data_IF_989302865742
#
_entry.id   IF_989302865742
#
_cell.length_a   1.000
_cell.length_b   1.000
_cell.length_c   1.000
_cell.angle_alpha   90.00
_cell.angle_beta   90.00
_cell.angle_gamma   90.00
#
_symmetry.space_group_name_H-M   'P 1'
#
loop_
_entity.id
_entity.type
_entity.pdbx_description
1 polymer ?
#
# COMPACT_ATOMS: atom_id res chain seq x y z
N UNK A 1 19.10 25.90 72.08
CA UNK A 1 18.98 25.02 71.32
C UNK A 1 17.99 24.71 70.54
N UNK A 2 18.02 23.38 69.38
CA UNK A 2 17.07 22.99 68.62
C UNK A 2 15.27 22.97 68.98
N UNK A 3 14.25 23.18 67.93
CA UNK A 3 13.47 22.11 67.59
C UNK A 3 13.29 22.11 66.10
N UNK A 4 13.23 21.76 65.18
CA UNK A 4 13.48 21.59 63.63
C UNK A 4 12.20 20.34 63.52
N UNK A 5 10.71 20.85 64.17
CA UNK A 5 10.08 19.57 64.21
C UNK A 5 8.39 20.23 63.15
N UNK A 6 8.91 20.99 61.96
CA UNK A 6 6.90 21.17 61.14
C UNK A 6 7.60 21.42 60.00
N UNK A 7 7.95 20.81 59.17
CA UNK A 7 8.19 20.95 57.54
C UNK A 7 8.51 19.34 56.80
N UNK A 8 7.56 18.99 57.42
CA UNK A 8 7.65 17.65 57.12
C UNK A 8 6.10 16.73 56.70
N UNK A 9 5.27 17.83 56.52
CA UNK A 9 3.88 17.11 55.84
C UNK A 9 3.26 17.96 54.64
N UNK A 10 4.38 18.68 53.83
CA UNK A 10 3.61 19.73 52.56
C UNK A 10 4.75 18.58 51.54
N UNK A 11 5.43 18.17 51.60
CA UNK A 11 6.37 17.53 50.38
C UNK A 11 5.86 16.37 49.63
N UNK A 12 5.23 15.53 50.50
CA UNK A 12 4.70 14.37 50.16
C UNK A 12 3.10 14.21 49.17
N UNK A 13 2.38 15.20 49.32
CA UNK A 13 1.28 15.78 48.10
C UNK A 13 1.48 16.29 46.76
N UNK A 14 2.95 16.66 46.63
CA UNK A 14 3.46 16.85 45.53
C UNK A 14 4.19 16.16 44.14
N UNK A 15 4.22 14.61 44.95
CA UNK A 15 5.06 13.59 44.38
C UNK A 15 3.85 12.54 43.58
N UNK A 16 2.68 12.78 43.97
CA UNK A 16 1.72 11.65 42.71
C UNK A 16 0.96 12.82 42.04
N UNK A 17 1.58 13.96 41.96
CA UNK A 17 0.94 14.36 40.34
C UNK A 17 1.88 14.35 38.96
N UNK A 18 3.59 13.63 39.30
CA UNK A 18 4.36 14.11 38.17
C UNK A 18 4.30 12.33 37.48
N UNK A 19 3.72 11.61 38.08
CA UNK A 19 3.74 10.11 37.30
C UNK A 19 2.51 9.98 36.46
N UNK A 20 1.89 11.03 35.89
CA UNK A 20 1.11 11.00 34.63
C UNK A 20 2.60 11.13 33.91
N UNK A 21 3.28 9.92 33.77
CA UNK A 21 3.90 9.75 32.70
C UNK A 21 2.92 9.53 31.54
N UNK A 22 3.33 9.80 30.03
CA UNK A 22 2.46 10.42 28.88
C UNK A 22 2.41 8.50 28.84
N UNK A 23 1.35 8.28 29.02
CA UNK A 23 0.42 6.93 28.62
C UNK A 23 -0.02 7.49 27.47
N UNK A 24 0.39 7.87 26.67
CA UNK A 24 -0.49 7.86 25.26
C UNK A 24 -1.03 6.65 24.76
N UNK A 25 -1.95 6.58 25.92
CA UNK A 25 -2.43 4.93 25.53
C UNK A 25 -2.58 4.62 24.39
N UNK A 26 -1.81 3.82 23.87
CA UNK A 26 -2.10 2.96 22.55
C UNK A 26 -3.82 3.12 22.29
N UNK A 27 -3.93 3.59 21.41
CA UNK A 27 -5.77 3.37 20.99
C UNK A 27 -6.55 2.33 21.02
N UNK A 28 -7.02 1.98 21.68
CA UNK A 28 -7.70 0.40 22.21
C UNK A 28 -8.02 0.29 20.33
N UNK A 29 -7.56 -1.00 20.25
CA UNK A 29 -7.67 -1.54 19.08
C UNK A 29 -8.62 -2.25 18.99
N UNK A 30 -9.45 -1.48 17.95
CA UNK A 30 -10.51 -1.61 17.41
C UNK A 30 -11.15 -2.80 17.50
N UNK A 31 -12.36 -3.70 17.87
CA UNK A 31 -12.72 -4.77 17.12
C UNK A 31 -12.81 -4.70 15.56
N UNK A 32 -13.11 -5.96 14.78
CA UNK A 32 -13.13 -6.43 13.15
C UNK A 32 -14.53 -5.56 13.01
N UNK A 33 -15.91 -5.44 13.66
CA UNK A 33 -16.18 -4.66 13.54
C UNK A 33 -16.83 -3.27 13.58
N UNK A 34 -16.01 -2.69 14.47
CA UNK A 34 -15.57 -1.29 14.15
C UNK A 34 -14.76 -0.95 13.05
N UNK A 35 -13.57 -1.58 13.05
CA UNK A 35 -12.75 -1.27 12.10
C UNK A 35 -13.32 -1.71 10.34
N UNK A 36 -14.11 -2.51 10.74
CA UNK A 36 -15.33 -2.33 9.35
C UNK A 36 -16.01 -1.30 8.85
N UNK A 37 -16.56 -0.33 9.93
CA UNK A 37 -17.35 0.89 10.00
C UNK A 37 -15.87 1.88 9.47
N UNK A 38 -15.15 1.74 10.18
CA UNK A 38 -14.00 2.91 9.78
C UNK A 38 -13.52 3.02 8.49
N UNK A 39 -13.32 1.43 7.57
CA UNK A 39 -13.26 1.27 6.35
C UNK A 39 -14.04 1.67 5.65
N UNK A 40 -15.01 1.78 6.08
CA UNK A 40 -16.71 1.87 4.88
C UNK A 40 -16.68 3.54 4.82
N UNK A 41 -16.42 4.17 6.18
CA UNK A 41 -15.97 5.57 6.11
C UNK A 41 -15.02 6.21 5.21
N UNK A 42 -14.20 5.63 5.74
CA UNK A 42 -12.58 5.78 4.72
C UNK A 42 -13.10 6.08 3.08
N UNK A 43 -12.78 4.96 2.66
CA UNK A 43 -13.97 4.49 1.51
C UNK A 43 -14.82 5.43 0.91
N UNK A 44 -15.63 6.16 1.52
CA UNK A 44 -16.96 6.83 1.32
C UNK A 44 -16.26 8.22 1.33
N UNK A 45 -14.70 8.89 1.96
CA UNK A 45 -14.33 10.15 2.16
C UNK A 45 -13.06 10.49 1.45
N UNK A 46 -12.55 9.06 0.88
CA UNK A 46 -11.25 9.41 0.71
C UNK A 46 -10.59 8.47 -0.57
N UNK A 47 -10.27 9.40 -1.43
CA UNK A 47 -9.70 8.94 -2.85
C UNK A 47 -9.16 7.51 -2.85
N UNK A 48 -7.49 7.61 -2.28
CA UNK A 48 -6.39 6.96 -1.58
C UNK A 48 -7.04 5.52 -1.22
N UNK A 49 -8.28 6.08 -0.50
CA UNK A 49 -8.94 4.31 0.47
C UNK A 49 -10.08 4.10 -0.36
N UNK A 50 -10.91 4.25 -1.40
CA UNK A 50 -11.31 3.98 -2.59
C UNK A 50 -10.10 2.78 -3.38
N UNK A 51 -9.47 3.62 -4.05
CA UNK A 51 -8.11 3.13 -4.85
C UNK A 51 -7.65 1.99 -4.20
N UNK A 52 -6.79 2.02 -2.55
CA UNK A 52 -6.49 0.68 -1.69
C UNK A 52 -7.34 0.02 -1.81
N UNK A 53 -8.70 -0.33 -2.25
CA UNK A 53 -9.56 -1.49 -1.79
C UNK A 53 -10.35 -2.14 -3.17
N UNK A 54 -9.82 -1.41 -4.56
CA UNK A 54 -10.68 -1.63 -5.58
C UNK A 54 -9.29 -1.64 -6.55
N UNK A 55 -8.36 -0.95 -6.29
CA UNK A 55 -7.18 -0.55 -7.45
C UNK A 55 -7.56 0.24 -9.38
N UNK A 56 -9.23 0.84 -8.66
CA UNK A 56 -9.43 1.04 -10.00
C UNK A 56 -9.63 2.92 -9.76
N UNK A 57 -9.60 3.82 -10.99
CA UNK A 57 -9.95 5.03 -10.55
C UNK A 57 -11.15 5.42 -9.57
N UNK A 58 -10.81 6.87 -8.97
CA UNK A 58 -11.74 7.15 -7.68
C UNK A 58 -12.78 7.76 -8.28
N UNK A 59 -13.95 7.53 -8.18
CA UNK A 59 -15.47 7.93 -8.59
C UNK A 59 -16.30 7.52 -7.97
N UNK A 60 -17.58 7.78 -7.71
CA UNK A 60 -19.16 7.19 -7.57
C UNK A 60 -19.21 5.70 -7.66
N UNK A 61 -18.95 5.17 -8.67
CA UNK A 61 -19.24 3.83 -8.77
C UNK A 61 -17.69 3.23 -8.39
N UNK A 62 -16.70 3.45 -8.61
CA UNK A 62 -15.42 2.40 -7.95
C UNK A 62 -16.03 3.21 -6.67
N UNK A 63 -16.27 4.01 -5.64
CA UNK A 63 -16.98 4.12 -4.28
C UNK A 63 -17.98 3.04 -3.59
N UNK A 64 -18.58 2.62 -4.46
CA UNK A 64 -20.07 1.70 -4.27
C UNK A 64 -19.44 -0.23 -4.63
N UNK A 65 -18.15 0.16 -5.43
CA UNK A 65 -17.73 -1.44 -5.80
C UNK A 65 -16.93 -1.33 -4.45
N UNK A 66 -16.32 -0.68 -4.27
CA UNK A 66 -15.63 -0.52 -2.96
C UNK A 66 -15.99 -0.81 -1.69
N UNK A 67 -16.94 -0.48 -1.18
CA UNK A 67 -18.18 -0.35 -0.14
C UNK A 67 -18.58 -2.25 -0.32
N UNK A 68 -18.82 -2.37 -1.90
CA UNK A 68 -19.63 -3.81 -1.95
C UNK A 68 -18.79 -4.73 -1.57
N UNK A 69 -16.79 -4.47 -2.82
CA UNK A 69 -16.48 -5.59 -1.54
C UNK A 69 -16.26 -5.38 -0.06
N UNK A 70 -16.22 -4.45 0.48
CA UNK A 70 -15.77 -4.41 2.09
C UNK A 70 -17.00 -4.57 2.77
N UNK A 71 -18.48 -4.57 2.71
CA UNK A 71 -19.25 -5.14 2.95
C UNK A 71 -19.24 -6.91 2.54
N UNK A 72 -19.18 -7.45 1.18
CA UNK A 72 -18.98 -8.71 1.25
C UNK A 72 -17.93 -9.72 2.05
N UNK A 73 -17.05 -9.03 1.92
CA UNK A 73 -15.42 -9.52 3.22
C UNK A 73 -16.38 -9.22 4.57
N UNK A 74 -16.77 -8.58 4.51
CA UNK A 74 -17.41 -8.45 6.34
C UNK A 74 -18.81 -9.30 6.47
N UNK A 75 -19.48 -9.92 5.77
CA UNK A 75 -20.24 -10.88 5.53
C UNK A 75 -19.62 -12.17 5.98
N UNK A 76 -18.52 -12.16 5.81
CA UNK A 76 -17.86 -13.68 6.09
C UNK A 76 -16.44 -14.04 7.18
N UNK A 77 -17.67 -14.79 8.15
CA UNK A 77 -17.24 -15.01 9.87
C UNK A 77 -15.81 -15.61 9.66
N UNK A 78 -15.04 -15.72 8.55
CA UNK A 78 -13.44 -16.10 8.52
C UNK A 78 -12.38 -15.12 8.25
N UNK A 79 -12.88 -14.23 7.50
CA UNK A 79 -12.47 -12.97 7.23
C UNK A 79 -12.45 -11.72 8.90
N UNK A 80 -14.03 -11.78 9.32
CA UNK A 80 -13.93 -10.89 10.49
C UNK A 80 -12.99 -11.83 11.62
N UNK A 81 -13.14 -13.16 11.66
CA UNK A 81 -12.14 -13.48 12.81
C UNK A 81 -10.45 -13.34 12.42
N UNK A 82 -10.01 -13.64 11.35
CA UNK A 82 -8.70 -13.09 10.77
C UNK A 82 -8.18 -11.87 10.86
N UNK A 83 -9.05 -11.04 10.51
CA UNK A 83 -9.44 -9.52 10.64
C UNK A 83 -8.95 -9.55 12.19
N UNK A 84 -9.37 -9.92 13.00
CA UNK A 84 -9.38 -9.25 14.54
C UNK A 84 -7.98 -9.89 15.21
N UNK A 85 -7.87 -10.84 14.87
CA UNK A 85 -6.25 -11.39 15.14
C UNK A 85 -5.14 -10.55 13.89
N UNK A 86 -5.39 -10.23 13.18
CA UNK A 86 -4.94 -9.16 12.35
C UNK A 86 -4.72 -7.92 12.96
N UNK A 87 -5.79 -7.45 13.41
CA UNK A 87 -5.71 -5.98 14.36
C UNK A 87 -5.16 -6.20 16.02
N UNK A 88 -4.94 -7.21 16.21
CA UNK A 88 -4.52 -7.57 17.49
C UNK A 88 -2.46 -7.92 17.58
N UNK A 89 -2.57 -8.22 16.72
CA UNK A 89 -0.93 -8.55 16.63
C UNK A 89 -0.38 -6.88 15.80
N UNK A 90 -1.20 -6.20 15.48
CA UNK A 90 -0.96 -5.21 14.29
C UNK A 90 -1.21 -3.60 15.16
N UNK A 91 -1.42 -3.55 16.11
CA UNK A 91 -1.30 -2.21 16.54
C UNK A 91 -0.68 -1.03 15.66
N UNK A 92 -1.54 -0.53 15.84
CA UNK A 92 -0.67 1.19 14.82
C UNK A 92 -1.50 2.55 16.18
N UNK A 93 -0.58 3.48 16.11
CA UNK A 93 -0.52 4.77 17.11
C UNK A 93 -1.82 5.42 16.51
N UNK A 94 -2.05 5.40 15.20
CA UNK A 94 -3.17 6.34 14.79
C UNK A 94 -3.84 5.45 13.67
N UNK A 95 -5.76 6.08 13.42
CA UNK A 95 -6.15 5.12 12.95
C UNK A 95 -5.79 5.24 11.40
N UNK A 96 -4.84 6.31 11.11
CA UNK A 96 -4.39 6.49 9.48
C UNK A 96 -3.63 5.55 9.30
N UNK A 97 -2.69 5.37 10.24
CA UNK A 97 -1.57 4.28 9.50
C UNK A 97 -2.22 2.87 10.29
N UNK A 98 -2.90 2.44 11.01
CA UNK A 98 -3.89 1.20 11.11
C UNK A 98 -4.47 0.89 9.70
N UNK A 99 -5.06 1.88 9.25
CA UNK A 99 -5.63 1.72 7.92
C UNK A 99 -4.81 1.28 6.39
N UNK A 100 -3.89 2.33 7.27
CA UNK A 100 -2.06 2.23 6.09
C UNK A 100 -1.59 0.82 5.95
N UNK A 101 -2.00 0.19 7.22
CA UNK A 101 -1.23 -1.21 7.52
C UNK A 101 -1.97 -2.05 7.12
N UNK A 102 -3.12 -1.96 7.06
CA UNK A 102 -4.37 -2.98 6.93
C UNK A 102 -4.17 -2.93 5.13
N UNK A 103 -4.74 -2.06 4.08
CA UNK A 103 -4.44 -2.21 2.93
C UNK A 103 -3.52 -3.32 2.07
N UNK A 104 -2.07 -2.66 2.67
CA UNK A 104 -0.77 -3.13 2.32
C UNK A 104 -0.68 -4.98 2.73
N UNK A 105 -1.60 -5.11 3.85
CA UNK A 105 -2.10 -7.03 4.01
C UNK A 105 -3.13 -7.62 3.51
N UNK A 106 -3.83 -6.45 3.16
CA UNK A 106 -5.17 -7.02 2.13
C UNK A 106 -4.91 -6.78 1.26
N UNK A 107 -3.94 -6.07 0.15
CA UNK A 107 -3.48 -6.26 -0.99
C UNK A 107 -2.25 -7.66 -1.15
N UNK A 108 -2.13 -7.81 -0.22
CA UNK A 108 -0.95 -9.16 -0.27
C UNK A 108 -1.91 -10.25 -0.18
N UNK A 109 -2.94 -10.14 0.32
CA UNK A 109 -3.87 -11.48 -0.11
C UNK A 109 -4.86 -11.35 -0.84
N UNK A 110 -5.19 -10.10 -1.11
CA UNK A 110 -5.77 -9.97 -2.28
C UNK A 110 -5.31 -10.37 -4.06
N UNK A 111 -4.42 -9.89 -4.10
CA UNK A 111 -3.26 -10.31 -4.94
C UNK A 111 -2.99 -11.77 -4.91
N UNK A 112 -2.61 -12.56 -4.59
CA UNK A 112 -2.31 -13.85 -3.95
C UNK A 112 -3.96 -14.90 -4.04
N UNK A 113 -5.16 -14.23 -3.68
CA UNK A 113 -6.55 -14.71 -4.27
C UNK A 113 -6.86 -14.91 -5.57
N UNK A 114 -6.18 -14.16 -6.64
CA UNK A 114 -6.37 -14.47 -8.03
C UNK A 114 -6.35 -15.44 -8.64
N UNK A 115 -5.64 -16.22 -8.06
CA UNK A 115 -5.57 -17.78 -8.40
C UNK A 115 -6.61 -18.68 -8.50
N UNK A 116 -7.94 -17.92 -7.24
CA UNK A 116 -8.91 -18.47 -7.24
C UNK A 116 -10.16 -18.22 -7.80
N UNK A 117 -9.92 -17.04 -8.64
CA UNK A 117 -11.16 -16.21 -9.23
C UNK A 117 -11.46 -17.12 -11.03
N UNK A 118 -12.10 -17.38 -11.35
CA UNK A 118 -13.06 -17.84 -12.53
C UNK A 118 -12.17 -16.71 -14.13
N UNK A 119 -12.01 -17.62 -15.00
CA UNK A 119 -11.43 -16.72 -15.90
C UNK A 119 -12.43 -15.63 -16.51
N UNK A 120 -13.86 -15.76 -16.21
CA UNK A 120 -15.33 -14.70 -16.45
C UNK A 120 -14.52 -13.38 -15.69
N UNK A 121 -14.64 -13.77 -14.59
CA UNK A 121 -14.49 -13.00 -13.27
C UNK A 121 -12.85 -11.93 -14.08
N UNK A 122 -11.88 -12.92 -14.49
CA UNK A 122 -10.66 -11.94 -14.61
C UNK A 122 -11.27 -11.29 -15.62
N UNK A 123 -11.45 -12.07 -16.87
CA UNK A 123 -11.67 -11.18 -17.88
C UNK A 123 -12.73 -9.31 -17.49
N UNK A 124 -13.31 -10.06 -17.24
CA UNK A 124 -13.92 -8.62 -16.28
C UNK A 124 -13.35 -7.36 -15.89
N UNK A 125 -12.58 -8.30 -14.48
CA UNK A 125 -11.61 -7.40 -13.69
C UNK A 125 -10.56 -6.65 -14.75
N UNK A 126 -9.69 -7.31 -15.76
CA UNK A 126 -8.67 -6.99 -16.55
C UNK A 126 -9.41 -5.25 -17.48
N UNK A 127 -11.04 -5.54 -17.72
CA UNK A 127 -11.59 -3.83 -18.26
C UNK A 127 -11.52 -3.24 -17.14
N UNK A 128 -11.47 -3.46 -16.21
CA UNK A 128 -12.01 -2.40 -15.50
C UNK A 128 -10.58 -1.20 -15.48
N UNK A 129 -9.36 -1.18 -15.11
CA UNK A 129 -8.30 -0.40 -15.01
C UNK A 129 -8.29 0.56 -16.42
N UNK A 130 -7.40 1.46 -16.52
CA UNK A 130 -7.28 2.30 -17.66
C UNK A 130 -7.91 2.45 -18.61
N UNK A 131 -7.60 1.76 -20.00
CA UNK A 131 -8.14 2.07 -21.43
C UNK A 131 -8.67 0.84 -21.57
N UNK A 132 -8.47 -0.34 -20.83
CA UNK A 132 -8.87 -1.57 -20.78
C UNK A 132 -10.25 -2.01 -21.41
N UNK A 133 -11.41 -1.08 -20.89
CA UNK A 133 -12.75 -0.25 -21.19
C UNK A 133 -13.05 -0.68 -21.95
N UNK A 134 -12.38 0.16 -23.10
CA UNK A 134 -12.47 0.29 -24.64
C UNK A 134 -13.00 -1.41 -25.21
N UNK A 135 -12.45 -2.33 -24.43
CA UNK A 135 -12.70 -3.60 -24.81
C UNK A 135 -13.85 -3.31 -25.81
N UNK A 136 -13.90 -4.08 -27.22
CA UNK A 136 -15.16 -4.29 -28.13
C UNK A 136 -15.90 -3.27 -29.12
N UNK A 137 -14.70 -2.26 -29.00
CA UNK A 137 -14.86 -0.84 -29.36
C UNK A 137 -13.81 -0.79 -30.77
N UNK A 138 -14.12 -0.46 -32.58
CA UNK A 138 -13.53 -0.46 -33.60
C UNK A 138 -12.34 -0.06 -33.23
N UNK A 139 -11.41 -0.58 -34.00
CA UNK A 139 -10.01 -0.60 -33.88
C UNK A 139 -9.75 1.68 -34.63
N UNK A 140 -10.84 1.82 -35.30
CA UNK A 140 -10.16 2.93 -35.83
C UNK A 140 -11.23 4.30 -35.20
N UNK A 141 -11.63 3.67 -33.85
CA UNK A 141 -12.29 4.36 -33.08
C UNK A 141 -11.31 5.39 -32.10
N UNK A 142 -9.95 4.24 -32.00
CA UNK A 142 -8.92 4.86 -31.21
C UNK A 142 -7.91 5.86 -32.13
N UNK A 143 -7.99 5.85 -33.71
CA UNK A 143 -7.43 6.52 -34.47
C UNK A 143 -7.93 7.93 -34.61
N UNK A 144 -9.32 7.65 -34.96
CA UNK A 144 -9.83 8.86 -35.13
C UNK A 144 -10.61 9.90 -34.22
N UNK A 145 -10.53 9.24 -32.53
CA UNK A 145 -11.41 9.96 -31.77
C UNK A 145 -10.63 11.31 -30.87
N UNK A 146 -11.14 12.03 -30.41
CA UNK A 146 -10.37 12.99 -29.59
C UNK A 146 -9.94 12.31 -28.17
N UNK A 147 -9.14 12.80 -27.66
CA UNK A 147 -8.46 12.36 -25.93
C UNK A 147 -9.90 12.48 -25.37
N UNK A 148 -10.54 13.30 -24.98
CA UNK A 148 -11.87 13.99 -24.12
C UNK A 148 -13.15 12.57 -24.15
N UNK A 149 -13.23 12.52 -26.24
CA UNK A 149 -14.14 11.69 -26.00
C UNK A 149 -13.79 10.30 -25.92
N UNK A 150 -12.43 9.95 -25.94
CA UNK A 150 -11.98 8.56 -25.15
C UNK A 150 -12.08 8.45 -23.94
N UNK A 151 -11.89 9.59 -22.73
CA UNK A 151 -11.61 9.71 -22.02
C UNK A 151 -13.07 9.27 -21.36
N UNK A 152 -14.55 9.91 -21.94
CA UNK A 152 -16.10 10.24 -21.59
C UNK A 152 -16.05 8.20 -21.80
N UNK A 153 -15.56 8.03 -23.24
CA UNK A 153 -16.20 6.26 -23.65
C UNK A 153 -15.71 5.46 -22.51
N UNK A 154 -14.67 5.26 -21.89
CA UNK A 154 -13.54 4.84 -21.17
C UNK A 154 -14.39 4.69 -19.53
N UNK A 155 -14.66 5.93 -19.05
CA UNK A 155 -15.83 6.58 -17.89
C UNK A 155 -16.91 5.23 -18.38
N UNK A 156 -17.95 6.24 -19.39
CA UNK A 156 -19.15 5.84 -19.46
C UNK A 156 -19.03 3.88 -19.49
N UNK A 157 -17.98 3.46 -19.85
CA UNK A 157 -18.33 1.86 -20.18
C UNK A 157 -18.16 0.66 -19.24
N UNK A 158 -16.83 1.88 -18.45
CA UNK A 158 -16.10 1.25 -16.71
C UNK A 158 -17.96 1.24 -15.66
N UNK A 159 -18.00 2.52 -16.04
CA UNK A 159 -19.49 2.45 -14.63
C UNK A 159 -20.73 1.66 -15.44
N UNK A 160 -21.04 1.44 -16.99
CA UNK A 160 -21.36 0.54 -16.90
C UNK A 160 -21.05 -1.26 -16.69
N UNK A 161 -19.93 -1.43 -16.97
CA UNK A 161 -19.25 -2.89 -16.10
C UNK A 161 -19.59 -3.03 -15.03
N UNK A 162 -18.77 -1.68 -14.16
CA UNK A 162 -19.39 -1.68 -12.22
C UNK A 162 -21.06 -2.17 -11.95
N UNK A 163 -21.62 -1.36 -13.06
CA UNK A 163 -23.02 -1.34 -12.51
C UNK A 163 -23.95 -2.80 -12.63
N UNK A 164 -23.35 -3.46 -13.62
CA UNK A 164 -23.28 -4.31 -14.60
C UNK A 164 -22.79 -5.95 -13.43
N UNK A 165 -21.85 -6.02 -12.55
CA UNK A 165 -21.00 -7.04 -12.25
C UNK A 165 -20.77 -6.37 -10.44
N UNK A 166 -20.94 -5.20 -10.14
CA UNK A 166 -20.33 -4.99 -9.05
C UNK A 166 -20.61 -5.71 -7.88
N UNK A 167 -21.71 -6.34 -7.50
CA UNK A 167 -22.15 -7.10 -6.56
C UNK A 167 -21.66 -8.58 -6.27
N UNK A 168 -21.68 -9.06 -7.88
CA UNK A 168 -21.26 -10.87 -8.16
C UNK A 168 -19.43 -10.27 -8.20
N UNK A 169 -18.90 -9.38 -8.69
CA UNK A 169 -17.75 -9.37 -8.58
C UNK A 169 -16.93 -9.17 -6.94
N UNK A 170 -17.71 -8.52 -6.03
CA UNK A 170 -17.61 -8.36 -4.68
C UNK A 170 -17.67 -9.66 -4.12
N UNK A 171 -18.44 -10.24 -4.72
CA UNK A 171 -18.69 -11.67 -3.81
C UNK A 171 -17.52 -12.43 -3.84
N UNK A 172 -17.69 -12.71 -5.39
CA UNK A 172 -16.22 -13.49 -5.88
C UNK A 172 -14.67 -13.41 -5.24
N UNK A 173 -14.44 -12.19 -5.38
CA UNK A 173 -13.62 -11.60 -4.48
C UNK A 173 -13.49 -11.65 -3.28
N UNK A 174 -14.52 -11.42 -1.87
CA UNK A 174 -14.59 -12.03 -0.68
C UNK A 174 -14.51 -13.60 -0.98
N UNK A 175 -14.85 -14.31 -1.45
CA UNK A 175 -14.64 -15.80 -1.24
C UNK A 175 -13.20 -16.35 -2.18
N UNK A 176 -12.86 -16.07 -2.98
CA UNK A 176 -11.43 -15.79 -3.21
C UNK A 176 -10.35 -15.17 -2.22
N UNK A 177 -10.83 -14.39 -1.51
CA UNK A 177 -9.92 -13.44 -0.38
C UNK A 177 -9.99 -14.24 0.80
N UNK A 178 -11.14 -15.03 1.36
CA UNK A 178 -11.24 -16.01 2.47
C UNK A 178 -10.51 -17.68 2.05
N UNK A 179 -10.66 -17.60 0.92
CA UNK A 179 -9.61 -19.31 1.06
C UNK A 179 -8.64 -18.71 0.57
N UNK A 180 -8.05 -17.96 0.08
CA UNK A 180 -6.04 -17.48 0.28
C UNK A 180 -6.00 -17.61 2.02
N UNK A 181 -6.96 -16.75 2.66
CA UNK A 181 -6.85 -16.98 4.11
C UNK A 181 -6.41 -18.28 4.56
N UNK A 182 -7.34 -18.75 4.37
CA UNK A 182 -7.82 -20.56 5.10
C UNK A 182 -6.41 -21.10 4.51
N UNK A 183 -5.78 -21.31 2.92
CA UNK A 183 -4.61 -21.77 2.46
C UNK A 183 -3.54 -21.18 3.28
N UNK A 184 -3.53 -19.91 3.67
CA UNK A 184 -1.82 -19.10 4.68
C UNK A 184 -1.97 -19.81 5.78
N UNK A 185 -3.47 -20.30 6.60
CA UNK A 185 -3.34 -20.60 8.03
C UNK A 185 -3.07 -22.47 7.79
N UNK A 186 -3.55 -23.40 6.55
CA UNK A 186 -3.16 -24.33 6.88
C UNK A 186 -2.49 -24.60 5.13
N UNK A 187 -1.28 -24.52 4.80
CA UNK A 187 -0.35 -24.54 3.52
C UNK A 187 -0.51 -26.09 3.35
N UNK A 188 -0.91 -26.81 2.45
CA UNK A 188 -0.37 -28.25 1.80
C UNK A 188 0.67 -28.06 1.16
N UNK A 189 1.12 -29.44 1.15
CA UNK A 189 2.47 -29.44 -0.16
C UNK A 189 1.51 -29.00 -1.35
N UNK A 190 2.39 -28.66 -2.27
CA UNK A 190 1.45 -28.79 -3.42
C UNK A 190 -0.28 -27.60 -4.08
N UNK A 191 -0.21 -27.09 -2.88
CA UNK A 191 -1.06 -25.68 -2.80
C UNK A 191 -1.06 -25.15 -4.09
N UNK A 192 0.40 -24.38 -4.65
CA UNK A 192 0.11 -23.98 -5.48
C UNK A 192 1.71 -24.64 -6.63
N UNK A 193 1.24 -24.60 -8.05
CA UNK A 193 2.55 -25.00 -8.68
C UNK A 193 3.83 -23.98 -8.35
N UNK A 194 4.91 -24.78 -8.51
CA UNK A 194 6.42 -24.09 -8.25
C UNK A 194 5.98 -22.81 -9.29
N UNK A 195 6.37 -21.62 -8.91
CA UNK A 195 6.47 -20.41 -9.50
C UNK A 195 7.08 -20.10 -10.62
N UNK A 196 8.10 -21.01 -11.07
CA UNK A 196 9.21 -20.91 -12.40
C UNK A 196 8.26 -21.80 -13.19
N UNK A 197 7.73 -23.19 -12.99
CA UNK A 197 6.37 -23.70 -13.87
C UNK A 197 5.13 -22.74 -14.14
N UNK A 198 4.66 -22.30 -13.22
CA UNK A 198 3.52 -21.35 -13.84
C UNK A 198 4.19 -20.27 -14.80
N UNK A 199 5.75 -19.81 -14.23
CA UNK A 199 5.65 -18.59 -15.19
C UNK A 199 5.94 -19.19 -16.56
N UNK A 200 7.06 -20.51 -16.96
CA UNK A 200 6.80 -21.10 -18.05
C UNK A 200 6.09 -20.95 -19.28
N UNK A 201 4.34 -21.32 -18.21
CA UNK A 201 3.34 -21.85 -18.88
C UNK A 201 2.60 -20.29 -19.09
N UNK A 202 2.80 -19.21 -17.92
CA UNK A 202 2.36 -18.31 -18.74
C UNK A 202 3.55 -17.54 -19.95
N UNK A 203 4.22 -17.66 -19.78
CA UNK A 203 5.55 -17.08 -21.16
C UNK A 203 5.26 -17.84 -22.45
N UNK A 204 5.16 -19.15 -22.63
CA UNK A 204 4.36 -20.32 -23.53
C UNK A 204 3.40 -19.55 -24.26
N UNK A 205 2.32 -19.35 -23.30
CA UNK A 205 1.09 -18.84 -23.67
C UNK A 205 1.18 -17.76 -24.81
N UNK A 206 2.12 -16.73 -24.01
CA UNK A 206 2.54 -15.51 -24.71
C UNK A 206 2.92 -15.68 -25.60
N UNK A 207 3.65 -16.88 -26.35
CA UNK A 207 4.62 -16.82 -27.06
C UNK A 207 3.97 -17.46 -28.09
N UNK A 208 2.64 -18.16 -27.85
CA UNK A 208 1.46 -18.83 -28.57
C UNK A 208 0.70 -17.62 -29.51
N UNK A 209 0.41 -17.00 -28.27
CA UNK A 209 -0.29 -15.88 -28.76
C UNK A 209 0.23 -14.71 -30.02
N UNK A 210 1.65 -14.19 -29.63
CA UNK A 210 2.15 -13.61 -30.27
C UNK A 210 2.57 -14.53 -31.51
N UNK A 211 2.76 -15.79 -31.80
CA UNK A 211 2.61 -16.22 -33.25
C UNK A 211 1.39 -16.55 -33.63
N UNK A 212 0.09 -16.29 -33.29
CA UNK A 212 -1.34 -15.67 -33.59
C UNK A 212 -1.85 -14.73 -34.32
N UNK A 213 -0.77 -13.53 -34.04
CA UNK A 213 -1.03 -12.63 -34.36
C UNK A 213 -0.72 -11.96 -35.97
N UNK A 214 -0.88 -11.26 -36.76
CA UNK A 214 0.13 -10.66 -37.31
C UNK A 214 1.58 -10.02 -37.13
N UNK A 215 1.98 -9.64 -37.74
CA UNK A 215 3.15 -9.44 -37.76
C UNK A 215 3.26 -7.90 -36.83
N UNK A 216 3.21 -7.06 -37.61
CA UNK A 216 2.91 -5.53 -37.07
C UNK A 216 2.15 -5.47 -35.48
N UNK A 217 1.24 -6.42 -35.24
CA UNK A 217 0.33 -6.65 -34.02
C UNK A 217 1.60 -7.21 -32.92
N UNK A 218 1.60 -8.46 -33.41
CA UNK A 218 2.68 -8.92 -32.31
C UNK A 218 3.64 -8.54 -32.14
N UNK A 219 4.21 -7.21 -33.00
CA UNK A 219 5.49 -6.44 -32.19
C UNK A 219 4.99 -5.64 -31.31
N UNK A 220 3.28 -5.33 -31.59
CA UNK A 220 3.30 -4.01 -29.98
C UNK A 220 2.95 -4.79 -28.98
N UNK A 221 2.46 -6.64 -28.92
CA UNK A 221 2.55 -7.13 -28.12
C UNK A 221 4.01 -7.59 -27.22
N UNK A 222 4.60 -7.96 -28.18
CA UNK A 222 5.94 -8.14 -27.22
C UNK A 222 6.89 -6.92 -27.08
N UNK A 223 6.53 -5.71 -27.58
CA UNK A 223 6.83 -4.72 -26.35
C UNK A 223 6.51 -4.27 -25.60
N UNK A 224 5.24 -3.82 -25.32
CA UNK A 224 4.30 -3.71 -24.45
C UNK A 224 4.69 -4.89 -23.10
N UNK A 225 5.19 -6.27 -23.03
CA UNK A 225 5.88 -6.56 -22.00
C UNK A 225 7.18 -6.95 -22.01
N UNK A 226 7.75 -6.45 -22.39
CA UNK A 226 9.75 -6.43 -22.97
C UNK A 226 10.28 -5.70 -21.88
N UNK A 227 11.55 -6.17 -21.68
CA UNK A 227 12.43 -5.32 -20.07
C UNK A 227 13.01 -3.72 -21.29
N UNK A 228 12.53 -2.80 -20.18
CA UNK A 228 12.98 -1.52 -21.31
C UNK A 228 12.19 -1.16 -22.35
N UNK A 229 10.78 -1.59 -22.02
CA UNK A 229 9.47 -1.45 -23.25
C UNK A 229 9.98 0.37 -23.72
N UNK A 230 9.75 0.07 -24.76
CA UNK A 230 9.80 1.71 -25.49
C UNK A 230 8.23 2.19 -25.12
N UNK A 231 8.21 3.76 -24.67
CA UNK A 231 7.13 4.35 -24.51
C UNK A 231 6.48 4.90 -25.63
N UNK A 232 5.39 5.01 -26.26
CA UNK A 232 4.58 5.27 -27.32
C UNK A 232 5.30 6.64 -27.32
N UNK A 233 5.46 7.22 -28.80
CA UNK A 233 5.95 8.55 -28.85
C UNK A 233 4.92 9.75 -29.31
N UNK A 234 3.39 9.06 -29.19
CA UNK A 234 2.16 9.27 -29.83
C UNK A 234 1.09 9.28 -28.66
N UNK A 235 0.46 10.05 -28.62
CA UNK A 235 -1.38 9.62 -28.20
C UNK A 235 -2.00 8.51 -29.39
N UNK A 236 -1.75 8.63 -30.49
CA UNK A 236 -2.38 7.59 -31.39
C UNK A 236 -1.70 6.08 -30.91
N UNK A 237 -0.28 6.18 -30.71
CA UNK A 237 0.50 4.65 -30.22
C UNK A 237 -0.09 4.46 -29.26
N UNK A 238 -0.18 5.05 -28.03
CA UNK A 238 -0.33 4.63 -27.06
C UNK A 238 -1.96 3.92 -27.06
N UNK A 239 -2.82 4.65 -27.78
CA UNK A 239 -3.99 4.17 -28.01
C UNK A 239 -4.12 2.78 -28.93
N UNK A 240 -3.71 2.56 -29.66
CA UNK A 240 -3.47 1.03 -30.72
C UNK A 240 -2.58 0.54 -29.93
N UNK A 241 -1.89 0.60 -29.05
CA UNK A 241 -0.80 -0.40 -27.96
C UNK A 241 -2.07 -0.75 -27.37
N UNK A 242 -2.89 0.35 -26.50
CA UNK A 242 -3.87 -0.29 -25.50
C UNK A 242 -5.16 -1.50 -26.00
N UNK A 243 -5.70 -0.62 -27.36
CA UNK A 243 -6.92 -1.79 -28.04
C UNK A 243 -6.22 -2.85 -28.65
N UNK A 244 -4.95 -2.86 -29.06
CA UNK A 244 -4.31 -4.40 -29.27
C UNK A 244 -4.19 -5.12 -28.39
N UNK A 245 -3.23 -4.86 -26.95
CA UNK A 245 -3.36 -6.00 -25.88
C UNK A 245 -4.45 -6.26 -25.28
N UNK A 246 -5.26 -4.89 -24.95
CA UNK A 246 -6.38 -5.68 -24.60
C UNK A 246 -7.15 -6.81 -25.26
N UNK A 247 -7.30 -6.52 -26.60
CA UNK A 247 -8.07 -7.37 -27.49
C UNK A 247 -7.27 -8.88 -27.46
N UNK A 248 -5.76 -8.46 -27.67
CA UNK A 248 -4.86 -9.86 -28.01
C UNK A 248 -5.29 -10.70 -26.36
N UNK A 249 -5.20 -9.99 -25.16
CA UNK A 249 -5.60 -10.88 -24.15
C UNK A 249 -6.66 -11.23 -24.25
N UNK A 250 -7.67 -10.83 -24.48
CA UNK A 250 -9.09 -11.08 -24.00
C UNK A 250 -9.53 -12.43 -24.99
N UNK A 251 -9.17 -12.31 -26.23
CA UNK A 251 -9.35 -13.38 -27.28
C UNK A 251 -8.81 -14.16 -27.24
N UNK A 252 -7.83 -14.30 -26.61
CA UNK A 252 -6.58 -15.14 -26.73
C UNK A 252 -7.19 -16.57 -26.46
N UNK A 253 -6.86 -17.55 -27.65
CA UNK A 253 -7.44 -18.76 -27.65
C UNK A 253 -6.48 -19.98 -27.42
N UNK A 254 -5.26 -19.23 -27.25
CA UNK A 254 -4.04 -20.27 -27.22
C UNK A 254 -4.61 -21.36 -25.93
N UNK A 255 -3.50 -22.34 -25.87
CA UNK A 255 -3.38 -23.26 -24.14
C UNK A 255 -3.14 -22.18 -23.28
N UNK A 256 -3.49 -22.58 -22.32
CA UNK A 256 -2.72 -21.80 -20.91
C UNK A 256 -3.53 -20.08 -21.28
N UNK A 257 -4.32 -19.90 -21.80
CA UNK A 257 -4.91 -18.54 -22.35
C UNK A 257 -5.66 -17.95 -21.07
N UNK A 258 -6.09 -18.58 -20.14
CA UNK A 258 -6.88 -18.22 -18.60
C UNK A 258 -5.88 -18.11 -17.97
N UNK A 259 -4.44 -19.07 -17.90
CA UNK A 259 -3.52 -18.42 -16.93
C UNK A 259 -2.76 -17.51 -17.05
N UNK A 260 -2.54 -17.33 -18.30
CA UNK A 260 -1.89 -16.08 -19.24
C UNK A 260 -2.91 -14.74 -18.73
N UNK A 261 -3.90 -14.85 -18.66
CA UNK A 261 -5.06 -13.27 -18.66
C UNK A 261 -4.39 -13.18 -17.16
N UNK A 262 -5.06 -14.38 -16.37
CA UNK A 262 -4.53 -14.40 -14.82
C UNK A 262 -3.37 -13.73 -14.33
N UNK A 263 -1.97 -13.74 -14.84
CA UNK A 263 -1.73 -13.37 -14.70
C UNK A 263 -1.01 -12.04 -14.84
N UNK A 264 -1.52 -11.56 -16.47
CA UNK A 264 -1.48 -10.46 -17.02
C UNK A 264 -2.26 -9.10 -15.81
N UNK A 265 -3.60 -9.67 -15.56
CA UNK A 265 -4.60 -8.76 -14.72
C UNK A 265 -3.36 -8.65 -13.49
N UNK A 266 -3.19 -9.86 -12.82
CA UNK A 266 -2.30 -9.26 -11.26
C UNK A 266 -1.58 -9.02 -11.61
N UNK A 267 -0.86 -8.73 -12.36
CA UNK A 267 0.92 -8.15 -12.81
C UNK A 267 0.07 -6.11 -12.58
N UNK A 268 -1.42 -6.15 -13.49
CA UNK A 268 -1.77 -4.24 -13.88
C UNK A 268 -2.57 -3.84 -12.22
N UNK A 269 -2.81 -4.94 -11.84
CA UNK A 269 -3.25 -4.78 -10.02
C UNK A 269 -2.12 -4.52 -9.23
N UNK A 270 -1.04 -5.14 -9.08
CA UNK A 270 -0.14 -5.15 -8.46
C UNK A 270 0.92 -3.69 -8.57
N UNK A 271 0.87 -3.31 -10.40
CA UNK A 271 1.34 -2.41 -10.34
C UNK A 271 0.59 -1.09 -10.14
N UNK A 272 -0.58 -1.24 -9.71
CA UNK A 272 -1.21 0.07 -9.59
C UNK A 272 -1.11 0.26 -7.93
N UNK A 273 -1.08 -1.03 -6.99
CA UNK A 273 -0.79 -0.71 -5.59
C UNK A 273 0.63 -0.53 -5.18
N UNK A 274 1.87 -0.87 -6.45
CA UNK A 274 3.03 -0.54 -5.79
C UNK A 274 2.90 1.22 -5.96
N UNK A 275 2.35 2.25 -6.46
CA UNK A 275 1.79 3.43 -6.80
C UNK A 275 1.52 4.19 -5.21
N UNK A 276 0.97 3.19 -4.36
CA UNK A 276 0.97 3.69 -2.92
C UNK A 276 1.84 3.46 -2.04
N UNK A 277 2.75 2.80 -2.26
CA UNK A 277 4.05 2.82 -0.95
C UNK A 277 4.31 4.11 -0.57
N UNK A 278 5.10 4.44 0.14
CA UNK A 278 4.72 5.61 1.53
C UNK A 278 6.03 5.84 0.38
N UNK A 279 6.99 7.35 0.54
CA UNK A 279 7.73 7.59 -0.03
C UNK A 279 9.01 7.60 0.56
N UNK A 280 9.66 7.36 0.64
CA UNK A 280 11.24 7.11 0.90
C UNK A 280 11.52 8.74 1.65
N UNK A 281 12.02 8.64 2.25
CA UNK A 281 12.89 10.34 2.77
C UNK A 281 14.52 9.96 1.95
N UNK A 282 14.65 10.78 1.00
CA UNK A 282 15.67 10.71 0.63
C UNK A 282 16.89 11.31 1.91
N UNK A 283 17.17 10.14 2.65
CA UNK A 283 18.20 10.42 3.28
C UNK A 283 20.01 10.44 2.92
N UNK A 284 20.63 10.69 3.30
CA UNK A 284 22.17 11.18 2.93
C UNK A 284 22.56 9.71 3.63
N UNK A 285 22.98 9.05 2.47
CA UNK A 285 24.36 8.12 3.03
C UNK A 285 25.26 8.64 4.20
N UNK A 286 25.20 7.86 5.46
CA UNK A 286 26.22 8.57 6.06
C UNK A 286 27.43 7.28 6.51
N UNK A 287 28.54 7.41 6.39
CA UNK A 287 30.14 7.09 6.44
C UNK A 287 30.19 5.95 7.90
N UNK A 288 29.77 4.92 7.48
CA UNK A 288 29.92 3.90 9.20
C UNK A 288 29.10 3.27 9.09
N UNK A 289 27.44 3.96 8.15
CA UNK A 289 26.09 3.16 8.61
C UNK A 289 25.80 2.17 7.66
N UNK A 290 24.99 1.01 8.00
CA UNK A 290 24.85 -0.31 7.09
C UNK A 290 23.09 0.21 7.55
N UNK A 291 22.19 0.54 6.60
CA UNK A 291 20.73 0.53 6.47
C UNK A 291 20.35 -0.80 7.12
N UNK A 292 19.56 -1.17 8.16
CA UNK A 292 18.47 -2.05 7.89
C UNK A 292 17.51 -2.07 6.33
N UNK A 293 16.42 -2.99 7.16
CA UNK A 293 15.19 -3.39 6.46
C UNK A 293 13.99 -1.58 6.94
N UNK A 294 13.89 -1.45 7.93
CA UNK A 294 13.05 -0.23 7.82
C UNK A 294 13.90 1.15 7.10
N UNK A 295 12.80 2.05 6.70
CA UNK A 295 12.75 2.93 6.34
C UNK A 295 12.67 4.21 6.51
N UNK A 296 12.79 5.21 6.47
CA UNK A 296 12.21 6.51 7.21
C UNK A 296 11.40 7.23 5.69
N UNK A 297 10.02 7.21 6.01
CA UNK A 297 8.51 8.04 5.47
C UNK A 297 7.90 8.86 6.24
N UNK A 298 7.30 9.84 5.21
CA UNK A 298 6.31 10.37 6.37
C UNK A 298 5.13 9.84 6.58
N UNK A 299 4.79 9.87 8.30
CA UNK A 299 3.44 8.96 8.57
C UNK A 299 2.78 9.43 7.71
N UNK A 300 1.51 8.13 7.49
CA UNK A 300 0.32 8.78 6.85
C UNK A 300 -0.61 9.77 7.07
N UNK A 301 -0.80 10.25 8.59
CA UNK A 301 -1.05 10.94 9.48
C UNK A 301 -0.69 12.32 8.96
N UNK A 302 0.28 12.44 9.04
CA UNK A 302 1.00 13.87 8.89
C UNK A 302 1.10 14.02 7.17
N UNK A 303 1.37 13.23 5.90
CA UNK A 303 1.10 13.18 4.70
C UNK A 303 -0.67 13.57 4.66
N UNK A 304 -1.43 12.90 5.11
CA UNK A 304 -2.99 13.42 4.57
C UNK A 304 -3.43 14.63 5.31
N UNK A 305 -2.68 15.17 5.79
CA UNK A 305 -3.09 16.59 6.71
C UNK A 305 -2.05 17.94 5.86
N UNK A 306 -0.84 17.18 4.88
CA UNK A 306 -0.21 18.25 4.69
C UNK A 306 0.78 18.95 5.04
N UNK A 307 1.35 17.87 6.09
CA UNK A 307 3.04 18.07 6.83
C UNK A 307 3.65 18.52 5.95
N UNK A 308 4.20 19.88 6.41
CA UNK A 308 5.49 19.76 5.42
C UNK A 308 6.68 20.84 6.39
N UNK A 309 7.87 20.61 5.80
CA UNK A 309 9.46 21.37 6.78
C UNK A 309 9.77 20.62 6.84
N UNK A 310 10.90 20.58 7.92
CA UNK A 310 12.46 20.10 8.29
C UNK A 310 12.06 19.80 9.53
N UNK A 311 12.79 19.07 9.62
CA UNK A 311 13.11 17.82 11.34
C UNK A 311 14.92 17.59 11.02
N UNK A 312 15.63 17.70 11.79
CA UNK A 312 16.85 17.89 12.67
C UNK A 312 16.58 16.78 13.54
N UNK A 313 17.21 15.82 13.44
CA UNK A 313 17.25 14.47 14.62
C UNK A 313 18.78 14.48 15.32
N UNK A 314 19.10 14.30 16.19
CA UNK A 314 20.50 13.80 17.06
C UNK A 314 20.43 12.22 17.38
N UNK A 315 21.30 11.89 16.84
CA UNK A 315 21.29 10.37 16.86
C UNK A 315 22.76 10.10 18.04
N UNK A 316 22.58 9.57 18.81
CA UNK A 316 23.74 8.61 20.01
C UNK A 316 23.96 7.47 19.72
N UNK A 317 24.81 6.89 19.70
CA UNK A 317 25.74 5.87 19.25
C UNK A 317 26.78 5.59 20.01
N UNK A 318 26.39 4.19 20.57
CA UNK A 318 27.29 3.43 21.94
C UNK A 318 28.99 3.44 21.35
N UNK A 319 29.38 2.63 22.13
CA UNK A 319 30.83 2.26 21.52
C UNK A 319 30.95 0.81 20.76
N UNK A 320 29.48 0.11 20.74
CA UNK A 320 29.50 -1.06 19.90
C UNK A 320 28.98 -0.85 18.50
N UNK A 321 28.22 0.21 18.89
CA UNK A 321 27.93 1.06 17.07
C UNK A 321 26.18 0.78 17.16
N UNK A 322 25.67 0.81 18.13
CA UNK A 322 24.20 0.43 18.41
C UNK A 322 23.79 1.72 18.74
N UNK A 323 22.31 1.85 18.27
CA UNK A 323 21.90 3.50 18.44
C UNK A 323 21.37 3.30 20.21
N UNK A 324 21.85 4.56 20.91
CA UNK A 324 21.63 4.49 22.75
C UNK A 324 19.96 5.76 22.84
N UNK A 325 20.03 6.39 21.35
CA UNK A 325 18.65 7.29 21.41
C UNK A 325 18.81 8.02 19.88
N UNK A 326 17.62 8.11 19.89
CA UNK A 326 17.50 9.40 18.91
C UNK A 326 16.56 10.23 19.31
N UNK A 327 16.51 11.95 19.15
CA UNK A 327 15.63 13.00 19.68
C UNK A 327 15.83 14.14 18.74
N UNK A 328 14.53 14.46 18.35
CA UNK A 328 14.74 16.27 18.08
C UNK A 328 16.21 17.04 18.02
N UNK A 329 16.68 17.76 17.43
CA UNK A 329 16.91 18.72 17.76
C UNK A 329 16.77 20.21 17.63
N UNK A 330 16.35 20.08 16.48
CA UNK A 330 15.61 20.95 16.36
C UNK A 330 13.89 20.77 14.61
N UNK A 331 12.87 21.39 14.92
CA UNK A 331 12.06 21.37 13.46
C UNK A 331 11.05 22.37 13.64
N UNK A 332 10.75 22.20 12.30
CA UNK A 332 10.33 23.60 11.43
C UNK A 332 8.51 22.84 10.80
N UNK A 333 8.03 21.95 11.31
CA UNK A 333 6.75 21.20 11.11
C UNK A 333 5.49 21.77 11.05
N UNK A 334 5.06 22.22 9.57
CA UNK A 334 3.61 22.79 9.47
C UNK A 334 2.57 22.05 8.97
N UNK A 335 1.58 21.96 9.29
CA UNK A 335 1.47 22.44 10.67
C UNK A 335 2.07 21.61 11.93
N UNK A 336 1.96 21.97 12.85
CA UNK A 336 2.85 21.60 14.40
C UNK A 336 2.04 20.52 14.86
N UNK A 337 0.39 20.23 15.09
CA UNK A 337 -0.30 19.38 15.49
C UNK A 337 -1.03 19.12 14.31
N UNK A 338 -1.91 17.62 14.07
CA UNK A 338 -2.63 17.18 13.45
C UNK A 338 -3.83 16.26 13.75
N UNK A 339 -5.27 16.35 13.52
CA UNK A 339 -5.95 15.74 14.22
C UNK A 339 -6.53 14.52 13.08
N UNK A 340 -6.08 13.31 13.63
CA UNK A 340 -6.70 12.23 13.41
C UNK A 340 -8.19 11.90 13.15
N UNK A 341 -8.86 10.89 11.90
CA UNK A 341 -10.09 10.48 11.61
C UNK A 341 -11.09 10.75 13.55
N UNK A 342 -10.33 10.34 13.93
CA UNK A 342 -11.05 9.61 15.16
C UNK A 342 -11.05 10.97 15.97
N UNK A 343 -10.83 12.11 15.81
CA UNK A 343 -10.87 13.19 16.70
C UNK A 343 -9.74 13.13 17.45
N UNK A 344 -8.77 12.47 17.58
CA UNK A 344 -7.08 12.62 18.38
C UNK A 344 -6.41 13.40 17.86
N UNK A 345 -5.59 14.46 18.33
CA UNK A 345 -4.70 15.28 17.89
C UNK A 345 -3.33 14.86 18.41
N UNK A 346 -2.33 14.89 17.88
CA UNK A 346 -0.79 14.11 17.74
C UNK A 346 0.27 15.66 17.26
N UNK A 347 1.01 16.10 18.37
CA UNK A 347 2.23 16.60 17.54
C UNK A 347 2.87 16.49 16.32
N UNK A 348 3.01 16.91 15.52
CA UNK A 348 3.48 16.30 13.76
C UNK A 348 5.19 15.77 14.24
N UNK A 349 5.65 16.29 15.51
CA UNK A 349 7.17 15.69 15.42
C UNK A 349 7.08 14.32 16.43
N UNK A 350 6.62 14.46 17.34
CA UNK A 350 5.74 12.85 18.02
C UNK A 350 5.34 11.65 17.04
N UNK A 351 4.54 12.11 15.94
CA UNK A 351 4.69 11.21 14.88
C UNK A 351 5.57 10.16 14.25
N UNK A 352 6.51 11.59 13.96
CA UNK A 352 7.81 11.65 13.66
C UNK A 352 9.26 10.88 13.97
N UNK A 353 9.36 11.10 15.15
CA UNK A 353 10.23 10.75 15.63
C UNK A 353 10.65 9.28 15.83
N UNK A 354 9.11 8.58 16.14
CA UNK A 354 9.34 7.26 15.82
C UNK A 354 9.79 6.13 14.82
N UNK A 355 9.33 7.20 13.82
CA UNK A 355 10.09 6.80 12.30
C UNK A 355 11.83 6.55 12.45
N UNK A 356 12.19 7.53 12.49
CA UNK A 356 13.71 7.75 12.75
C UNK A 356 14.85 6.75 13.58
N UNK A 357 13.72 6.78 14.92
CA UNK A 357 14.34 5.79 16.15
C UNK A 357 14.48 4.29 15.38
N UNK A 358 13.29 3.90 14.72
CA UNK A 358 12.86 2.55 14.18
C UNK A 358 14.03 2.50 12.96
N UNK A 359 14.26 3.29 12.09
CA UNK A 359 15.32 3.70 10.86
C UNK A 359 16.98 3.31 11.30
N UNK A 360 17.16 3.83 12.53
CA UNK A 360 18.88 3.98 13.24
C UNK A 360 18.87 3.12 13.83
N UNK A 361 17.86 2.38 14.55
CA UNK A 361 18.24 1.03 15.51
C UNK A 361 18.25 0.12 14.55
N UNK A 362 17.40 -0.50 13.28
CA UNK A 362 17.53 -1.71 12.67
C UNK A 362 18.48 -1.59 11.77
N UNK A 363 19.59 -0.72 12.04
CA UNK A 363 20.08 -0.25 11.04
C UNK A 363 21.50 -0.71 11.74
N UNK A 364 23.02 -1.01 11.75
CA UNK A 364 24.24 -0.91 12.37
C UNK A 364 25.42 0.04 12.04
N UNK A 365 26.10 0.73 13.14
CA UNK A 365 26.84 1.87 13.06
C UNK A 365 28.30 0.92 13.19
N UNK A 366 29.42 0.72 11.97
CA UNK A 366 30.38 0.91 12.42
C UNK A 366 30.95 1.87 13.58
N UNK A 367 32.01 1.10 14.45
CA UNK A 367 32.54 1.31 16.10
C UNK A 367 33.47 2.67 15.84
N UNK A 368 33.42 3.46 16.16
CA UNK A 368 34.15 4.61 16.07
C UNK A 368 35.19 4.59 17.34
N UNK A 369 36.88 4.71 16.73
CA UNK A 369 37.99 4.64 17.27
C UNK A 369 38.69 5.77 17.39
N UNK A 370 38.32 6.11 18.85
CA UNK A 370 39.30 7.36 19.31
C UNK A 370 40.57 6.68 20.17
N UNK A 371 41.71 7.35 19.62
CA UNK A 371 43.02 6.27 20.17
C UNK A 371 43.13 5.04 19.86
N UNK A 372 42.64 3.94 18.72
CA UNK A 372 42.34 2.67 18.88
C UNK A 372 41.23 2.31 19.76
N UNK A 373 40.86 3.24 20.68
CA UNK A 373 39.71 2.75 21.76
C UNK A 373 38.04 2.80 20.68
N UNK A 374 37.28 2.19 20.98
CA UNK A 374 35.49 2.21 20.64
C UNK A 374 35.33 3.29 21.74
N UNK A 375 34.87 4.27 21.23
CA UNK A 375 33.89 5.42 22.31
C UNK A 375 32.35 6.03 21.73
N UNK A 376 31.97 6.24 22.31
CA UNK A 376 30.29 6.84 21.86
C UNK A 376 30.81 8.06 20.91
N UNK A 377 29.18 7.82 20.24
CA UNK A 377 29.32 9.79 19.38
C UNK A 377 28.47 10.09 19.19
N UNK A 378 27.74 10.81 18.50
CA UNK A 378 26.75 11.59 17.89
C UNK A 378 26.63 12.23 16.62
N UNK A 379 25.46 12.49 16.14
CA UNK A 379 25.55 13.55 14.96
C UNK A 379 23.92 13.87 14.66
N UNK A 380 23.85 15.07 13.96
CA UNK A 380 22.45 15.58 13.48
C UNK A 380 22.50 14.64 12.11
N UNK A 381 21.01 14.48 11.71
CA UNK A 381 20.96 14.54 10.65
C UNK A 381 19.32 15.43 10.13
N UNK A 382 19.69 15.87 8.98
CA UNK A 382 18.06 16.60 8.64
C UNK A 382 17.64 15.84 7.26
N UNK A 383 16.50 16.38 7.62
CA UNK A 383 15.44 16.04 6.31
C UNK A 383 14.55 16.51 6.21
N UNK A 384 14.26 17.11 5.25
CA UNK A 384 13.55 17.86 4.30
C UNK A 384 11.89 17.51 3.73
N UNK A 385 11.03 17.55 3.91
CA UNK A 385 9.79 17.36 3.67
C UNK A 385 8.71 18.22 3.08
N UNK A 386 8.92 18.36 1.45
CA UNK A 386 7.88 19.36 0.27
C UNK A 386 6.77 18.74 0.06
#
# INVERSE_FOLDING_TARGET
>A
MMNKRLRAARAVAAIFLSTAALASGAATTPTAGQFLQILQKQVASDEKDQFAVTGLSTDEQGRQFAAAILTRLGEQKAYRDALQEWLIANAATTQEELVSNWWRHYQKIRLASFEFLDDRDVSILFRLPGTQALYGSPREGCQTRSADDSSALVQRTRHSLIDEHKDRLAGVIAAAYVRELARIQNPRPGDRPVGEVQTMRVMAAFKKLGKSLPAADAAILDNEYSYGKRAPGTPQEQCDRDWLTTHAILDATVSDASLFRKSVTHAQYSTAFDRLAPARAPLRARPGFTPGKAFVSLPELLERRGVTGAVSVKVSVDEAGNVSGVVAAWNSLIPTHVTSANGETFASLDLLLPVFDKYYRDGKFTPHLVNGNPAPFSFSQEVDWK
#
